data_IF_580538166241
#
_entry.id   IF_580538166241
#
_cell.length_a   1.000
_cell.length_b   1.000
_cell.length_c   1.000
_cell.angle_alpha   90.00
_cell.angle_beta   90.00
_cell.angle_gamma   90.00
#
_symmetry.space_group_name_H-M   'P 1'
#
loop_
_entity.id
_entity.type
_entity.pdbx_description
1 polymer ?
#
# COMPACT_ATOMS: atom_id res chain seq x y z
N UNK A 1 43.76 13.71 -11.38
CA UNK A 1 42.81 13.38 -12.37
C UNK A 1 42.35 11.69 -12.64
N UNK A 2 41.11 11.33 -12.26
CA UNK A 2 40.65 10.20 -12.19
C UNK A 2 40.78 9.35 -14.22
N UNK A 3 41.89 8.36 -13.75
CA UNK A 3 42.27 8.07 -15.11
C UNK A 3 41.28 6.58 -16.14
N UNK A 4 39.92 6.69 -15.22
CA UNK A 4 38.97 5.43 -15.74
C UNK A 4 38.37 5.93 -16.87
N UNK A 5 38.48 4.78 -18.26
CA UNK A 5 37.69 4.60 -19.20
C UNK A 5 36.35 4.62 -18.75
N UNK A 6 35.52 5.30 -19.72
CA UNK A 6 33.81 5.57 -19.46
C UNK A 6 33.26 3.95 -19.23
N UNK A 7 34.10 3.03 -19.82
CA UNK A 7 33.45 1.46 -19.45
C UNK A 7 33.93 1.10 -18.38
N UNK A 8 35.13 1.55 -17.67
CA UNK A 8 35.38 0.64 -16.87
C UNK A 8 34.69 1.51 -15.22
N UNK A 9 34.61 2.88 -15.76
CA UNK A 9 33.42 3.63 -14.65
C UNK A 9 32.38 2.75 -14.56
N UNK A 10 31.44 3.12 -15.80
CA UNK A 10 30.04 2.08 -15.57
C UNK A 10 30.29 0.50 -14.75
N UNK A 11 30.86 -0.19 -15.56
CA UNK A 11 31.39 -1.42 -14.27
C UNK A 11 31.60 -1.29 -13.10
N UNK A 12 32.97 -0.07 -12.14
CA UNK A 12 32.49 -0.17 -11.26
C UNK A 12 30.95 0.82 -10.07
N UNK A 13 29.98 1.20 -10.98
CA UNK A 13 29.01 1.75 -10.49
C UNK A 13 27.67 0.34 -10.98
N UNK A 14 28.21 -0.61 -11.56
CA UNK A 14 27.67 -1.82 -11.40
C UNK A 14 27.81 -2.61 -10.42
N UNK A 15 28.81 -2.68 -10.12
CA UNK A 15 29.05 -3.48 -9.14
C UNK A 15 28.85 -2.63 -7.48
N UNK A 16 29.46 -1.32 -7.54
CA UNK A 16 28.64 -0.98 -6.73
C UNK A 16 26.97 -0.83 -6.02
N UNK A 17 26.26 -1.11 -6.95
CA UNK A 17 24.94 -1.36 -7.50
C UNK A 17 24.57 -2.46 -6.66
N UNK A 18 25.04 -3.82 -7.25
CA UNK A 18 25.47 -4.79 -6.73
C UNK A 18 25.52 -5.06 -4.96
N UNK A 19 26.50 -4.51 -4.84
CA UNK A 19 27.32 -4.35 -3.59
C UNK A 19 26.05 -3.87 -2.45
N UNK A 20 25.61 -2.92 -2.38
CA UNK A 20 24.36 -1.68 -2.15
C UNK A 20 23.16 -2.93 -1.98
N UNK A 21 22.89 -3.58 -3.19
CA UNK A 21 21.27 -4.00 -3.24
C UNK A 21 21.89 -5.80 -2.36
N UNK A 22 22.85 -6.04 -2.13
CA UNK A 22 23.23 -7.11 -1.38
C UNK A 22 22.45 -7.29 -0.16
N UNK A 23 23.06 -6.73 1.11
CA UNK A 23 22.39 -6.45 2.12
C UNK A 23 20.83 -5.83 2.58
N UNK A 24 20.48 -5.13 1.35
CA UNK A 24 18.91 -4.66 0.98
C UNK A 24 18.23 -6.12 0.84
N UNK A 25 18.61 -6.82 0.03
CA UNK A 25 18.02 -7.93 -0.55
C UNK A 25 17.52 -9.57 0.83
N UNK A 26 19.15 -9.23 1.30
CA UNK A 26 19.06 -10.18 2.48
C UNK A 26 18.24 -10.32 3.75
N UNK A 27 18.34 -9.06 4.19
CA UNK A 27 17.66 -8.59 5.09
C UNK A 27 15.89 -8.28 4.90
N UNK A 28 15.70 -7.41 3.66
CA UNK A 28 14.17 -6.64 3.05
C UNK A 28 13.46 -7.95 2.72
N UNK A 29 13.95 -8.74 2.05
CA UNK A 29 13.09 -9.16 1.07
C UNK A 29 11.86 -10.44 1.79
N UNK A 30 10.07 -10.07 1.11
CA UNK A 30 9.31 -10.35 1.96
C UNK A 30 9.64 -12.69 2.25
N UNK A 31 8.87 -12.61 3.18
CA UNK A 31 8.50 -14.37 3.18
C UNK A 31 7.31 -14.53 2.40
N UNK A 32 7.63 -15.35 1.32
CA UNK A 32 6.60 -15.81 0.46
C UNK A 32 5.83 -17.19 1.04
N UNK A 33 4.63 -17.06 1.70
CA UNK A 33 3.56 -18.18 1.51
C UNK A 33 2.99 -18.29 0.09
N UNK A 34 3.43 -19.97 -0.24
CA UNK A 34 2.24 -20.54 -0.75
C UNK A 34 1.35 -20.72 -0.52
N UNK A 35 0.12 -20.99 -1.50
CA UNK A 35 -1.64 -21.01 -1.37
C UNK A 35 -1.38 -22.79 -0.56
N UNK A 36 -0.43 -22.99 -0.39
CA UNK A 36 -0.78 -24.27 0.16
C UNK A 36 -0.11 -24.66 1.66
N UNK A 37 -0.26 -23.33 2.57
CA UNK A 37 0.02 -23.27 3.66
C UNK A 37 2.28 -23.31 3.88
N UNK A 38 2.79 -23.99 3.04
CA UNK A 38 3.99 -24.19 3.21
C UNK A 38 5.13 -23.24 3.35
N UNK A 39 5.32 -22.56 4.53
CA UNK A 39 6.21 -21.42 4.50
C UNK A 39 8.01 -21.99 3.31
N UNK A 40 7.60 -21.22 2.12
CA UNK A 40 8.77 -21.30 1.40
C UNK A 40 9.94 -20.03 2.09
N UNK A 41 10.67 -20.43 2.64
CA UNK A 41 12.05 -19.64 3.26
C UNK A 41 12.43 -18.80 2.22
N UNK A 42 11.74 -17.48 2.40
CA UNK A 42 12.15 -16.35 1.64
C UNK A 42 13.75 -16.18 2.09
N UNK A 43 14.00 -15.10 1.24
CA UNK A 43 15.81 -14.55 1.71
C UNK A 43 15.82 -13.55 2.70
N UNK A 44 14.98 -13.33 3.25
CA UNK A 44 14.80 -12.00 4.56
C UNK A 44 14.87 -12.72 5.60
N UNK A 45 15.96 -12.40 6.69
CA UNK A 45 15.88 -12.60 8.09
C UNK A 45 15.26 -11.64 8.88
N UNK A 46 15.06 -10.07 8.54
CA UNK A 46 13.17 -9.69 9.25
C UNK A 46 12.64 -9.80 8.99
N UNK A 47 11.85 -10.54 7.84
CA UNK A 47 11.10 -11.63 7.55
C UNK A 47 10.32 -12.95 8.39
N UNK A 48 11.38 -13.58 8.92
CA UNK A 48 11.51 -14.40 9.54
C UNK A 48 11.41 -14.20 10.90
N UNK A 49 12.24 -13.39 11.50
CA UNK A 49 12.28 -12.81 12.57
C UNK A 49 10.94 -12.16 13.10
N UNK A 50 9.81 -11.52 12.15
CA UNK A 50 8.92 -10.91 12.24
C UNK A 50 7.33 -11.95 13.03
N UNK A 51 8.14 -13.32 12.20
CA UNK A 51 6.57 -14.55 11.82
C UNK A 51 7.42 -15.02 13.48
N UNK A 52 8.46 -15.26 13.76
CA UNK A 52 9.19 -15.86 14.71
C UNK A 52 8.40 -15.64 16.17
N UNK A 53 9.08 -14.22 15.94
CA UNK A 53 8.41 -13.43 17.39
C UNK A 53 7.01 -12.64 17.10
N UNK A 54 5.79 -13.33 16.84
CA UNK A 54 4.56 -12.67 16.00
C UNK A 54 4.91 -11.41 15.90
N UNK A 55 5.91 -10.35 15.47
CA UNK A 55 5.56 -9.05 15.33
C UNK A 55 5.18 -8.56 13.87
N UNK A 56 4.51 -9.67 13.11
CA UNK A 56 3.63 -9.28 11.92
C UNK A 56 2.05 -8.90 12.83
N UNK A 57 1.37 -8.27 11.91
CA UNK A 57 0.26 -8.34 12.00
C UNK A 57 -0.46 -9.56 11.80
N UNK A 58 -1.36 -9.79 12.81
CA UNK A 58 -2.06 -11.09 12.99
C UNK A 58 -3.09 -11.45 11.57
N UNK A 59 -3.50 -10.14 10.74
CA UNK A 59 -3.61 -10.23 9.35
C UNK A 59 -2.37 -10.81 8.18
N UNK A 60 -1.43 -11.23 8.62
CA UNK A 60 -0.56 -12.29 7.91
C UNK A 60 -1.28 -12.93 6.67
N UNK A 61 -2.38 -13.38 6.27
CA UNK A 61 -3.09 -13.87 5.59
C UNK A 61 -3.33 -12.65 4.00
N UNK A 62 -3.24 -11.89 4.11
CA UNK A 62 -3.05 -10.82 3.47
C UNK A 62 -2.06 -9.38 3.80
N UNK A 63 -0.62 -10.04 3.83
CA UNK A 63 0.26 -8.84 3.62
C UNK A 63 -0.01 -8.92 2.24
N UNK A 64 -0.42 -7.93 1.77
CA UNK A 64 -0.43 -7.76 0.44
C UNK A 64 0.95 -7.24 0.30
N UNK A 65 1.37 -8.03 -0.90
CA UNK A 65 2.68 -7.90 -1.33
C UNK A 65 3.01 -6.69 -1.99
N UNK A 66 2.00 -5.90 -2.74
CA UNK A 66 2.02 -4.87 -3.21
C UNK A 66 2.14 -3.65 -2.02
N UNK A 67 1.54 -3.68 -0.88
CA UNK A 67 2.04 -2.41 -0.16
C UNK A 67 3.54 -2.47 0.06
N UNK A 68 4.04 -3.78 0.48
CA UNK A 68 5.36 -3.58 0.86
C UNK A 68 6.12 -3.20 -0.39
N UNK A 69 6.08 -3.86 -1.34
CA UNK A 69 6.51 -3.21 -2.72
C UNK A 69 6.40 -1.61 -3.48
N UNK A 70 4.97 -1.00 -2.84
CA UNK A 70 5.20 -0.11 -3.58
C UNK A 70 5.42 1.15 -1.72
N UNK A 71 5.99 0.47 -0.82
CA UNK A 71 6.91 1.08 0.18
C UNK A 71 8.37 1.39 -0.51
N UNK A 72 9.29 0.57 -1.34
CA UNK A 72 10.37 0.20 -2.02
C UNK A 72 10.39 0.39 -2.94
N UNK A 73 8.83 0.77 -3.86
CA UNK A 73 9.30 1.44 -5.23
C UNK A 73 9.27 3.32 -5.17
N UNK A 74 8.31 3.20 -3.81
CA UNK A 74 8.55 5.17 -3.82
C UNK A 74 9.46 5.19 -2.57
N UNK A 75 10.18 4.63 -2.57
CA UNK A 75 11.61 5.25 -1.31
C UNK A 75 11.01 5.88 -0.51
N UNK A 76 9.75 5.97 0.29
CA UNK A 76 9.61 6.91 1.18
C UNK A 76 8.67 8.25 0.99
N UNK A 77 8.04 7.94 -0.01
CA UNK A 77 7.48 9.05 -1.22
C UNK A 77 5.75 8.74 -1.07
N UNK A 78 5.73 7.88 -0.47
CA UNK A 78 4.53 7.81 0.10
C UNK A 78 3.33 8.88 0.34
N UNK A 79 4.02 9.52 1.02
CA UNK A 79 2.79 10.61 1.89
C UNK A 79 2.52 11.38 0.26
N UNK A 80 3.70 12.11 -0.32
CA UNK A 80 2.96 12.91 -1.61
C UNK A 80 2.22 11.89 -2.49
N UNK A 81 2.77 11.23 -2.45
CA UNK A 81 1.81 10.04 -3.27
C UNK A 81 0.16 9.86 -2.98
N UNK A 82 0.10 9.60 -1.64
CA UNK A 82 -1.19 9.53 -0.96
C UNK A 82 -1.71 10.92 -1.27
N UNK A 83 -1.15 12.04 -0.93
CA UNK A 83 -1.80 13.36 -1.07
C UNK A 83 -2.16 13.62 -3.04
N UNK A 84 -1.68 13.16 -3.47
CA UNK A 84 -2.08 13.33 -5.04
C UNK A 84 -3.18 12.28 -5.34
N UNK A 85 -3.33 11.21 -4.85
CA UNK A 85 -4.34 10.59 -4.97
C UNK A 85 -5.53 11.10 -4.42
N UNK A 86 -5.40 11.69 -3.23
CA UNK A 86 -6.33 12.44 -2.29
C UNK A 86 -6.99 13.64 -3.08
N UNK A 87 -5.94 13.91 -4.14
CA UNK A 87 -6.99 15.23 -5.63
C UNK A 87 -7.55 14.63 -5.73
N UNK A 88 -7.14 13.95 -6.53
CA UNK A 88 -7.74 13.00 -7.91
C UNK A 88 -8.72 12.32 -7.03
N UNK A 89 -9.37 12.22 -5.83
CA UNK A 89 -10.61 11.11 -5.31
C UNK A 89 -11.41 12.65 -5.63
N UNK A 90 -11.06 13.88 -4.58
CA UNK A 90 -11.82 14.83 -5.04
C UNK A 90 -12.25 15.30 -6.26
N UNK A 91 -11.19 15.73 -7.36
CA UNK A 91 -11.46 15.28 -8.81
C UNK A 91 -12.63 14.18 -9.35
N UNK A 92 -12.53 13.06 -8.62
CA UNK A 92 -13.39 12.21 -9.25
C UNK A 92 -15.20 12.56 -8.93
N UNK A 93 -15.00 12.76 -7.29
CA UNK A 93 -16.04 12.88 -7.16
C UNK A 93 -17.15 14.02 -7.57
N UNK A 94 -16.28 15.50 -7.71
CA UNK A 94 -16.54 16.60 -8.06
C UNK A 94 -17.49 16.27 -9.38
N UNK A 95 -16.82 15.27 -10.54
CA UNK A 95 -17.52 14.47 -11.75
C UNK A 95 -18.22 13.37 -11.69
N UNK A 96 -18.83 13.51 -10.11
CA UNK A 96 -19.50 12.04 -9.64
C UNK A 96 -19.13 10.72 -10.51
N UNK A 97 -17.56 10.46 -10.85
CA UNK A 97 -16.89 9.01 -11.02
C UNK A 97 -16.97 7.97 -10.27
N UNK A 98 -18.04 7.97 -9.54
CA UNK A 98 -18.08 7.13 -8.38
C UNK A 98 -17.02 5.52 -8.19
N UNK A 99 -17.09 4.91 -9.24
CA UNK A 99 -16.64 3.86 -9.70
C UNK A 99 -14.72 4.02 -9.43
N UNK A 100 -14.16 5.75 -10.38
CA UNK A 100 -13.28 6.29 -10.11
C UNK A 100 -12.32 6.42 -8.73
N UNK A 101 -13.56 7.16 -7.98
CA UNK A 101 -13.22 7.52 -6.69
C UNK A 101 -13.34 6.37 -5.62
N UNK A 102 -13.67 4.66 -5.90
CA UNK A 102 -13.71 4.24 -4.86
C UNK A 102 -12.27 3.34 -5.00
N UNK A 103 -11.89 3.23 -6.66
CA UNK A 103 -10.36 2.45 -6.86
C UNK A 103 -9.59 3.39 -6.60
N UNK A 104 -9.21 4.91 -6.36
CA UNK A 104 -8.45 5.89 -6.16
C UNK A 104 -8.31 5.98 -4.22
N UNK A 105 -9.85 6.10 -3.35
CA UNK A 105 -9.70 5.74 -1.80
C UNK A 105 -9.14 4.44 -1.76
N UNK A 106 -9.52 3.13 -2.39
CA UNK A 106 -8.71 1.79 -1.99
C UNK A 106 -7.10 2.11 -2.35
N UNK A 107 -6.60 2.78 -3.23
CA UNK A 107 -5.11 3.28 -3.64
C UNK A 107 -4.45 3.81 -2.53
N UNK A 108 -5.13 4.92 -2.09
CA UNK A 108 -5.24 5.42 -0.54
C UNK A 108 -4.80 4.79 0.27
N UNK A 109 -5.62 3.92 0.87
CA UNK A 109 -5.48 3.24 2.25
C UNK A 109 -4.40 2.04 1.71
N UNK A 110 -3.82 1.72 0.79
CA UNK A 110 -2.75 0.65 0.16
C UNK A 110 -1.61 1.34 0.93
N UNK A 111 -1.61 2.43 0.31
CA UNK A 111 -0.38 3.68 0.93
C UNK A 111 0.07 4.05 2.01
N UNK A 112 -1.20 4.20 2.81
CA UNK A 112 -1.35 4.67 4.48
C UNK A 112 -2.39 4.15 5.14
N UNK A 113 -2.09 2.36 5.18
CA UNK A 113 -3.03 2.06 6.01
C UNK A 113 -3.11 1.89 7.57
N UNK A 114 -2.11 2.51 8.15
CA UNK A 114 -1.95 3.10 9.86
C UNK A 114 -2.89 4.30 9.86
N UNK A 115 -2.56 5.07 8.74
CA UNK A 115 -3.34 6.38 9.21
C UNK A 115 -4.67 6.82 9.43
N UNK A 116 -5.38 6.59 10.40
CA UNK A 116 -6.69 6.45 11.10
C UNK A 116 -7.40 7.69 10.40
N UNK A 117 -6.93 8.91 10.34
CA UNK A 117 -7.79 9.93 9.59
C UNK A 117 -8.13 9.77 8.15
N UNK A 118 -7.35 8.80 7.44
CA UNK A 118 -7.70 8.50 6.00
C UNK A 118 -9.10 7.76 6.61
N UNK A 119 -9.25 6.55 7.09
CA UNK A 119 -10.06 5.76 7.20
C UNK A 119 -11.87 6.46 7.56
N UNK A 120 -11.39 7.54 9.04
CA UNK A 120 -12.39 8.21 8.95
C UNK A 120 -13.08 9.14 8.40
N UNK A 121 -12.53 10.06 7.30
CA UNK A 121 -12.44 11.00 6.56
C UNK A 121 -13.30 9.99 5.33
N UNK A 122 -12.46 9.26 4.91
CA UNK A 122 -13.15 8.18 3.52
C UNK A 122 -14.24 7.45 3.78
N UNK A 123 -14.27 7.16 4.66
CA UNK A 123 -15.45 6.11 5.29
C UNK A 123 -16.78 7.13 5.79
N UNK A 124 -16.90 8.46 6.18
CA UNK A 124 -17.60 8.98 6.18
C UNK A 124 -18.13 9.48 4.85
N UNK A 125 -17.39 9.73 4.01
CA UNK A 125 -17.01 10.44 2.78
C UNK A 125 -17.97 9.19 1.85
N UNK A 126 -17.70 8.00 1.48
CA UNK A 126 -18.89 7.56 1.13
C UNK A 126 -19.86 6.82 1.73
N UNK A 127 -19.93 6.90 3.34
CA UNK A 127 -21.68 6.43 3.77
C UNK A 127 -22.83 7.78 3.53
N UNK A 128 -22.12 8.92 4.10
CA UNK A 128 -22.70 9.85 3.75
C UNK A 128 -22.76 11.17 3.00
N UNK A 129 -21.53 11.78 2.28
CA UNK A 129 -21.35 12.60 1.42
C UNK A 129 -22.17 11.89 -0.45
N UNK A 130 -21.47 10.52 -0.54
CA UNK A 130 -21.32 9.91 -1.56
C UNK A 130 -23.43 9.53 -1.77
N UNK A 131 -23.89 9.17 -0.89
CA UNK A 131 -24.87 8.38 -0.47
C UNK A 131 -25.79 9.13 -0.70
N UNK A 132 -25.37 10.60 -0.19
CA UNK A 132 -26.74 12.00 -0.43
C UNK A 132 -26.78 12.43 -2.10
N UNK A 133 -25.81 12.26 -2.67
CA UNK A 133 -25.80 12.50 -3.82
C UNK A 133 -26.93 11.20 -4.90
N UNK A 134 -27.12 10.19 -4.49
CA UNK A 134 -28.25 9.35 -5.14
C UNK A 134 -29.20 9.81 -4.70
N UNK A 135 -30.50 9.89 -5.89
CA UNK A 135 -31.71 9.95 -5.66
C UNK A 135 -32.37 8.74 -4.82
N UNK A 136 -32.66 7.52 -5.37
CA UNK A 136 -32.83 5.84 -5.53
C UNK A 136 -32.54 5.73 -4.28
N UNK A 137 -33.60 5.05 -3.30
CA UNK A 137 -33.51 4.40 -2.04
C UNK A 137 -31.93 3.97 -1.79
N UNK A 138 -32.57 2.29 -2.91
CA UNK A 138 -31.41 1.17 -2.83
C UNK A 138 -29.74 1.87 -2.77
N UNK A 139 -29.80 2.91 -3.53
CA UNK A 139 -28.19 3.34 -4.24
C UNK A 139 -27.66 3.98 -2.77
N UNK A 140 -28.48 4.90 -2.29
CA UNK A 140 -27.89 5.60 -0.81
C UNK A 140 -27.75 4.53 0.10
N UNK A 141 -28.54 3.68 0.20
CA UNK A 141 -28.16 2.04 1.09
C UNK A 141 -27.19 1.28 0.93
N UNK A 142 -27.19 1.20 -0.33
CA UNK A 142 -25.52 0.38 -1.10
C UNK A 142 -24.34 1.07 -0.31
N UNK A 143 -23.93 2.83 -0.98
CA UNK A 143 -23.32 3.14 -0.18
C UNK A 143 -22.90 3.03 1.16
N UNK A 144 -23.80 4.03 1.93
CA UNK A 144 -23.76 3.74 3.56
C UNK A 144 -23.06 2.12 3.79
N UNK A 145 -23.60 0.80 3.29
CA UNK A 145 -23.50 -0.18 3.96
C UNK A 145 -21.72 -0.22 3.62
N UNK A 146 -21.20 0.62 2.12
CA UNK A 146 -19.88 0.28 1.72
C UNK A 146 -18.91 1.08 2.75
N UNK A 147 -19.18 2.01 2.98
CA UNK A 147 -18.77 3.54 4.15
C UNK A 147 -18.47 2.58 5.40
N UNK A 148 -19.71 1.89 5.71
CA UNK A 148 -19.63 1.22 6.85
C UNK A 148 -18.69 -0.43 7.10
N UNK A 149 -18.54 -1.06 5.76
CA UNK A 149 -17.51 -1.76 5.60
C UNK A 149 -15.70 -1.74 5.33
N UNK A 150 -15.66 -0.50 4.76
CA UNK A 150 -14.94 0.48 5.17
C UNK A 150 -14.18 1.07 5.99
N UNK A 151 -14.78 1.21 7.12
CA UNK A 151 -14.51 1.95 8.03
C UNK A 151 -14.18 0.41 9.00
N UNK A 152 -14.66 -1.15 9.15
CA UNK A 152 -14.94 -2.01 9.67
C UNK A 152 -13.25 -2.16 9.58
N UNK A 153 -13.13 -2.31 7.88
CA UNK A 153 -11.23 -3.13 7.66
C UNK A 153 -10.71 -2.33 8.09
N UNK A 154 -10.87 -1.00 8.32
CA UNK A 154 -9.69 -0.03 9.07
C UNK A 154 -9.64 -0.14 10.46
N UNK A 155 -10.74 -0.40 11.07
CA UNK A 155 -10.90 -0.82 12.86
C UNK A 155 -9.77 -2.23 12.82
N UNK A 156 -9.82 -3.16 11.81
CA UNK A 156 -9.53 -4.16 11.89
C UNK A 156 -7.71 -4.44 11.54
N UNK A 157 -6.93 -2.95 10.50
CA UNK A 157 -5.93 -2.48 10.46
C UNK A 157 -5.22 -1.52 11.14
N UNK A 158 -6.00 -1.30 11.88
CA UNK A 158 -5.44 -0.26 13.03
C UNK A 158 -5.47 -0.50 14.98
#
# INVERSE_FOLDING_TARGET
>A
MNNFTSRQRKLLYAVGIIVLLGPIVYLGFPVQQSAAGVASSGLGQLGRLRQEYDLGEATLGEVDPSSSAMNLVLLGLRGPAASLLHLKAIEYQEHKQWAKLRTTVDSIILLQPHYVQIWKFQGWNLAYNVSREWDKVDDRFYWVKEGIKFLQRGTSRN
#
